data_IF_489351109068
#
_entry.id   IF_489351109068
#
_cell.length_a   1.000
_cell.length_b   1.000
_cell.length_c   1.000
_cell.angle_alpha   90.00
_cell.angle_beta   90.00
_cell.angle_gamma   90.00
#
_symmetry.space_group_name_H-M   'P 1'
#
loop_
_entity.id
_entity.type
_entity.pdbx_description
1 polymer ?
#
# COMPACT_ATOMS: atom_id res chain seq x y z
N UNK A 1 19.59 -1.58 -14.64
CA UNK A 1 21.21 -1.33 -13.15
C UNK A 1 20.66 -2.56 -12.99
N UNK A 2 19.63 -2.89 -11.67
CA UNK A 2 19.62 -4.03 -10.88
C UNK A 2 19.64 -5.63 -11.46
N UNK A 3 19.37 -6.12 -13.00
CA UNK A 3 19.25 -6.98 -13.76
C UNK A 3 21.08 -7.04 -14.33
N UNK A 4 21.49 -5.95 -14.74
CA UNK A 4 23.03 -5.97 -15.29
C UNK A 4 23.87 -6.35 -13.97
N UNK A 5 23.35 -5.62 -12.59
CA UNK A 5 24.34 -6.23 -11.29
C UNK A 5 24.23 -8.06 -10.88
N UNK A 6 23.07 -8.39 -11.34
CA UNK A 6 22.84 -9.64 -11.03
C UNK A 6 23.73 -10.40 -11.87
N UNK A 7 23.56 -10.22 -13.28
CA UNK A 7 23.90 -10.83 -14.55
C UNK A 7 25.76 -10.71 -14.23
N UNK A 8 25.95 -9.89 -13.77
CA UNK A 8 27.50 -9.60 -13.63
C UNK A 8 28.49 -10.26 -12.50
N UNK A 9 27.54 -10.25 -11.20
CA UNK A 9 27.38 -10.90 -10.27
C UNK A 9 27.17 -12.63 -10.12
N UNK A 10 26.92 -12.61 -11.30
CA UNK A 10 26.26 -14.39 -11.10
C UNK A 10 27.56 -14.93 -12.88
N UNK A 11 27.50 -14.00 -13.60
CA UNK A 11 28.59 -14.33 -14.84
C UNK A 11 30.18 -13.90 -14.54
N UNK A 12 30.25 -12.82 -14.13
CA UNK A 12 31.87 -12.79 -13.15
C UNK A 12 32.45 -13.06 -11.43
N UNK A 13 31.37 -12.49 -11.08
CA UNK A 13 31.58 -13.17 -9.12
C UNK A 13 31.39 -13.78 -8.88
N UNK A 14 30.61 -14.92 -9.02
CA UNK A 14 30.86 -16.61 -8.92
C UNK A 14 31.67 -16.98 -9.55
N UNK A 15 31.95 -17.32 -10.66
CA UNK A 15 32.94 -18.44 -11.01
C UNK A 15 34.51 -17.68 -11.03
N UNK A 16 34.76 -16.33 -10.76
CA UNK A 16 35.68 -15.81 -10.04
C UNK A 16 36.29 -16.57 -8.74
N UNK A 17 35.01 -16.14 -8.02
CA UNK A 17 35.11 -16.75 -6.46
C UNK A 17 35.51 -18.39 -6.51
N UNK A 18 34.76 -19.14 -7.12
CA UNK A 18 34.18 -20.54 -6.91
C UNK A 18 36.01 -21.12 -8.41
N UNK A 19 36.44 -20.58 -8.80
CA UNK A 19 37.94 -20.90 -9.18
C UNK A 19 39.00 -20.57 -8.39
N UNK A 20 38.70 -19.66 -7.35
CA UNK A 20 39.66 -18.77 -6.32
C UNK A 20 40.81 -19.55 -6.24
N UNK A 21 42.13 -20.02 -6.85
CA UNK A 21 43.37 -20.16 -6.13
C UNK A 21 43.84 -20.16 -5.09
N UNK A 22 43.73 -19.07 -4.58
CA UNK A 22 44.67 -17.69 -3.12
C UNK A 22 43.47 -18.40 -2.00
N UNK A 23 42.67 -19.37 -2.03
CA UNK A 23 42.07 -19.80 -1.15
C UNK A 23 41.81 -21.44 -0.74
N UNK A 24 42.88 -21.95 0.26
CA UNK A 24 43.32 -23.64 -0.50
C UNK A 24 41.81 -24.32 0.42
N UNK A 25 41.14 -24.00 1.07
CA UNK A 25 39.95 -24.82 1.05
C UNK A 25 38.97 -24.48 0.39
N UNK A 26 38.78 -25.53 0.05
CA UNK A 26 37.47 -25.82 -1.36
C UNK A 26 36.29 -25.45 -0.70
N UNK A 27 35.63 -25.81 0.50
CA UNK A 27 34.49 -25.56 1.31
C UNK A 27 34.00 -24.28 1.19
N UNK A 28 35.24 -23.52 1.65
CA UNK A 28 35.08 -22.20 2.10
C UNK A 28 34.96 -20.92 0.85
N UNK A 29 35.87 -22.19 -0.44
CA UNK A 29 35.71 -21.05 -1.55
C UNK A 29 34.07 -21.48 -1.91
N UNK A 30 33.43 -22.49 -2.31
CA UNK A 30 32.14 -22.36 -2.26
C UNK A 30 31.14 -22.31 -1.91
N UNK A 31 31.41 -21.82 -0.16
CA UNK A 31 30.16 -21.66 0.60
C UNK A 31 30.54 -19.99 0.38
N UNK A 32 31.28 -19.41 -0.07
CA UNK A 32 31.36 -17.65 -0.29
C UNK A 32 31.03 -17.24 -1.84
N UNK A 33 31.35 -18.41 -3.04
CA UNK A 33 30.87 -18.06 -3.88
C UNK A 33 29.17 -18.24 -3.98
N UNK A 34 28.72 -18.96 -3.37
CA UNK A 34 26.87 -19.32 -3.14
C UNK A 34 26.76 -18.17 -2.62
N UNK A 35 27.35 -17.96 -1.23
CA UNK A 35 26.78 -16.52 -0.35
C UNK A 35 26.74 -15.28 -1.37
N UNK A 36 27.95 -14.77 -2.32
CA UNK A 36 27.73 -13.75 -2.95
C UNK A 36 26.48 -13.70 -4.09
N UNK A 37 26.59 -15.27 -4.59
CA UNK A 37 25.55 -15.43 -5.68
C UNK A 37 24.03 -15.12 -5.04
N UNK A 38 23.92 -15.31 -3.98
CA UNK A 38 22.75 -15.21 -3.25
C UNK A 38 22.77 -13.91 -2.97
N UNK A 39 23.70 -13.30 -2.29
CA UNK A 39 23.42 -11.57 -1.44
C UNK A 39 23.16 -11.18 -2.86
N UNK A 40 23.90 -11.35 -3.97
CA UNK A 40 23.70 -10.40 -5.35
C UNK A 40 22.60 -10.67 -6.25
N UNK A 41 21.71 -11.44 -5.92
CA UNK A 41 19.92 -10.98 -6.44
C UNK A 41 19.15 -10.89 -4.95
N UNK A 42 19.33 -10.54 -4.45
CA UNK A 42 18.65 -9.98 -3.18
C UNK A 42 18.13 -8.23 -3.97
N UNK A 43 19.45 -7.30 -4.59
CA UNK A 43 18.93 -6.05 -4.41
C UNK A 43 18.01 -6.32 -6.15
N UNK A 44 17.91 -6.91 -6.72
CA UNK A 44 17.04 -6.95 -8.01
C UNK A 44 16.33 -7.81 -7.84
N UNK A 45 15.84 -9.29 -6.83
CA UNK A 45 14.31 -9.16 -6.39
C UNK A 45 13.86 -8.02 -4.98
N UNK A 46 14.47 -7.04 -4.77
CA UNK A 46 13.83 -6.47 -3.75
C UNK A 46 14.08 -4.91 -4.41
N UNK A 47 14.18 -4.42 -5.85
CA UNK A 47 14.19 -4.03 -6.35
C UNK A 47 12.84 -3.95 -7.23
N UNK A 48 12.63 -5.46 -7.92
CA UNK A 48 11.41 -6.45 -8.45
C UNK A 48 10.32 -5.59 -7.71
N UNK A 49 10.13 -6.16 -6.23
CA UNK A 49 9.52 -5.78 -5.28
C UNK A 49 8.58 -4.52 -5.26
N UNK A 50 9.51 -3.88 -5.17
CA UNK A 50 9.32 -2.48 -4.85
C UNK A 50 9.06 -1.60 -6.01
N UNK A 51 9.20 -2.03 -7.18
CA UNK A 51 8.82 -1.73 -8.65
C UNK A 51 7.00 -2.12 -8.79
N UNK A 52 6.66 -3.16 -8.25
CA UNK A 52 5.69 -4.42 -8.32
C UNK A 52 4.28 -3.59 -8.45
N UNK A 53 4.17 -2.26 -7.99
CA UNK A 53 3.07 -2.02 -7.60
C UNK A 53 3.02 -0.88 -8.77
N UNK A 54 3.60 -0.62 -9.21
CA UNK A 54 3.80 0.27 -10.20
C UNK A 54 2.80 0.11 -11.62
N UNK A 55 1.66 0.28 -11.93
CA UNK A 55 0.85 0.23 -13.09
C UNK A 55 1.22 1.42 -14.34
N UNK A 56 1.52 0.53 -15.03
CA UNK A 56 2.37 1.01 -16.79
C UNK A 56 0.49 1.99 -17.29
N UNK A 57 -0.50 0.90 -17.53
CA UNK A 57 -1.42 1.19 -18.11
C UNK A 57 -3.02 0.59 -17.72
N UNK A 58 -3.73 1.83 -17.39
CA UNK A 58 -5.09 0.84 -17.03
C UNK A 58 -6.14 1.11 -18.16
N UNK A 59 -6.80 0.37 -18.93
CA UNK A 59 -7.77 -0.23 -19.10
C UNK A 59 -9.04 0.10 -18.52
N UNK A 60 -9.97 0.52 -19.19
CA UNK A 60 -11.71 0.75 -18.59
C UNK A 60 -12.17 0.45 -19.72
N UNK A 61 -13.49 -0.32 -19.40
CA UNK A 61 -14.15 -1.16 -20.10
C UNK A 61 -14.98 -0.10 -20.47
N UNK A 62 -15.39 0.46 -21.94
CA UNK A 62 -15.95 1.56 -21.57
C UNK A 62 -17.46 1.24 -22.79
N UNK A 63 -18.57 1.14 -22.58
CA UNK A 63 -19.38 1.08 -23.38
C UNK A 63 -19.84 2.08 -24.53
N UNK A 64 -20.18 1.39 -25.60
CA UNK A 64 -20.36 1.79 -27.13
C UNK A 64 -20.43 3.18 -27.48
N UNK A 65 -21.39 3.60 -26.47
CA UNK A 65 -22.00 5.01 -26.58
C UNK A 65 -20.92 5.89 -26.18
N UNK A 66 -20.06 5.51 -24.94
CA UNK A 66 -18.92 6.43 -24.45
C UNK A 66 -17.87 6.61 -25.31
N UNK A 67 -17.79 5.53 -26.25
CA UNK A 67 -16.17 5.31 -27.31
C UNK A 67 -16.79 6.67 -28.60
N UNK A 68 -17.69 6.82 -28.68
CA UNK A 68 -17.82 7.71 -29.66
C UNK A 68 -17.24 8.76 -29.91
N UNK A 69 -17.75 9.75 -28.75
CA UNK A 69 -16.36 10.94 -28.17
C UNK A 69 -16.39 10.95 -27.25
N UNK A 70 -15.08 12.28 -26.81
CA UNK A 70 -14.50 12.71 -25.37
C UNK A 70 -15.93 13.34 -24.21
N UNK A 71 -16.81 14.22 -24.93
CA UNK A 71 -17.81 14.29 -24.16
C UNK A 71 -18.90 13.20 -23.85
N UNK A 72 -18.86 12.13 -24.70
CA UNK A 72 -19.79 11.05 -24.40
C UNK A 72 -18.71 10.47 -22.98
N UNK A 73 -17.70 10.02 -23.36
CA UNK A 73 -16.60 9.49 -22.13
C UNK A 73 -17.02 9.95 -20.98
N UNK A 74 -16.27 11.12 -20.76
CA UNK A 74 -16.58 12.30 -19.70
C UNK A 74 -17.87 12.13 -18.86
N UNK A 75 -18.95 12.15 -19.45
CA UNK A 75 -20.16 12.01 -19.37
C UNK A 75 -20.46 10.31 -18.38
N UNK A 76 -19.68 9.60 -19.15
CA UNK A 76 -19.87 8.27 -18.55
C UNK A 76 -18.82 8.12 -17.33
N UNK A 77 -18.05 8.52 -17.88
CA UNK A 77 -16.93 8.79 -16.29
C UNK A 77 -17.68 9.85 -14.73
N UNK A 78 -18.52 11.02 -15.57
CA UNK A 78 -19.27 11.30 -14.45
C UNK A 78 -20.50 10.45 -13.36
N UNK A 79 -20.93 9.45 -14.64
CA UNK A 79 -22.44 8.75 -14.30
C UNK A 79 -21.36 7.80 -13.18
N UNK A 80 -20.38 7.15 -13.31
CA UNK A 80 -19.57 6.38 -12.21
C UNK A 80 -19.79 6.89 -10.59
N UNK A 81 -19.76 7.94 -10.78
CA UNK A 81 -19.88 8.37 -9.34
C UNK A 81 -21.32 9.10 -9.32
N UNK A 82 -22.23 9.15 -10.23
CA UNK A 82 -23.59 9.67 -9.98
C UNK A 82 -24.64 8.16 -9.63
N UNK A 83 -24.40 7.42 -10.29
CA UNK A 83 -24.83 6.08 -10.34
C UNK A 83 -23.76 4.87 -10.22
N UNK A 84 -23.61 4.53 -8.73
CA UNK A 84 -22.66 3.83 -8.26
C UNK A 84 -23.60 2.14 -8.37
N UNK A 85 -24.73 1.95 -8.35
CA UNK A 85 -25.01 0.85 -8.81
C UNK A 85 -25.10 0.30 -10.17
N UNK A 86 -26.08 0.81 -11.28
CA UNK A 86 -25.32 0.36 -12.65
C UNK A 86 -24.18 0.41 -12.80
N UNK A 87 -22.99 1.23 -12.47
CA UNK A 87 -21.80 1.13 -12.85
C UNK A 87 -20.92 0.44 -12.49
N UNK A 88 -21.22 -0.58 -11.37
CA UNK A 88 -20.44 -1.18 -10.35
C UNK A 88 -19.93 -2.45 -11.23
N UNK A 89 -20.51 -3.20 -12.64
CA UNK A 89 -19.95 -4.08 -13.35
C UNK A 89 -19.21 -3.65 -14.08
N UNK A 90 -18.08 -2.60 -14.20
CA UNK A 90 -17.35 -1.88 -15.09
C UNK A 90 -15.83 -2.21 -14.78
N UNK A 91 -15.21 -3.02 -15.98
CA UNK A 91 -14.16 -3.46 -15.81
C UNK A 91 -13.26 -2.42 -15.93
N UNK A 92 -12.15 -2.90 -15.26
CA UNK A 92 -10.52 -2.23 -14.94
C UNK A 92 -9.77 -3.38 -15.19
N UNK A 93 -8.19 -2.79 -16.11
CA UNK A 93 -7.47 -3.98 -16.47
C UNK A 93 -6.46 -2.99 -15.84
N UNK A 94 -5.90 -3.39 -14.65
CA UNK A 94 -4.21 -2.79 -14.70
C UNK A 94 -3.01 -3.59 -15.75
N UNK A 95 -2.04 -2.75 -16.19
CA UNK A 95 -1.03 -3.67 -16.88
C UNK A 95 0.25 -3.32 -16.04
N UNK A 96 0.45 -3.92 -15.32
CA UNK A 96 2.05 -3.88 -14.49
C UNK A 96 3.14 -4.76 -14.95
N UNK A 97 4.50 -4.01 -15.07
CA UNK A 97 5.56 -4.39 -15.50
C UNK A 97 5.83 -4.99 -14.39
N UNK A 98 6.42 -6.29 -14.99
CA UNK A 98 7.49 -7.35 -13.38
C UNK A 98 9.11 -7.14 -14.05
N UNK A 99 9.96 -7.93 -13.39
CA UNK A 99 11.55 -7.61 -13.39
C UNK A 99 11.51 -8.71 -14.72
N UNK A 100 10.89 -9.54 -15.12
CA UNK A 100 10.71 -9.25 -16.84
C UNK A 100 9.90 -8.62 -17.45
N UNK A 101 10.60 -8.01 -18.55
CA UNK A 101 9.19 -7.27 -19.49
C UNK A 101 7.79 -7.61 -19.94
N UNK A 102 7.88 -8.65 -19.92
CA UNK A 102 5.84 -9.37 -19.53
C UNK A 102 4.94 -8.54 -18.98
N UNK A 103 4.21 -7.67 -19.94
CA UNK A 103 3.08 -7.08 -19.54
C UNK A 103 2.18 -8.37 -18.96
N UNK A 104 2.24 -8.16 -17.29
CA UNK A 104 0.90 -8.93 -16.91
C UNK A 104 -0.20 -8.10 -16.53
N UNK A 105 -1.79 -8.44 -16.83
CA UNK A 105 -3.22 -7.91 -17.16
C UNK A 105 -3.83 -8.33 -15.23
N UNK A 106 -4.54 -7.87 -14.82
CA UNK A 106 -5.00 -8.03 -13.94
C UNK A 106 -6.53 -7.31 -13.96
N UNK A 107 -7.44 -8.10 -14.08
CA UNK A 107 -8.62 -7.25 -14.20
C UNK A 107 -9.48 -7.39 -12.72
N UNK A 108 -10.09 -6.27 -12.70
CA UNK A 108 -10.82 -5.93 -11.45
C UNK A 108 -12.36 -5.44 -11.93
N UNK A 109 -13.41 -5.49 -11.49
CA UNK A 109 -14.76 -4.70 -11.15
C UNK A 109 -14.49 -3.53 -10.22
N UNK A 110 -15.28 -2.61 -10.86
CA UNK A 110 -14.78 -1.18 -10.49
C UNK A 110 -15.41 -1.22 -8.33
N UNK A 111 -16.30 -1.76 -8.21
CA UNK A 111 -16.57 -2.30 -6.99
C UNK A 111 -15.94 -2.99 -5.95
N UNK A 112 -15.38 -3.65 -6.82
CA UNK A 112 -14.40 -4.70 -5.22
C UNK A 112 -12.60 -3.90 -5.17
N UNK A 113 -12.70 -2.80 -6.21
CA UNK A 113 -11.42 -1.61 -6.00
C UNK A 113 -11.79 -0.70 -4.48
N UNK A 114 -10.56 -0.98 -3.93
CA UNK A 114 -10.45 0.78 -2.34
C UNK A 114 -9.36 1.05 -2.98
N UNK A 115 -9.33 2.26 -2.40
CA UNK A 115 -8.33 3.66 -2.14
C UNK A 115 -7.77 3.47 -0.67
N UNK A 116 -5.98 3.30 -0.43
CA UNK A 116 -5.53 3.19 0.00
C UNK A 116 -5.09 4.49 0.47
N UNK A 117 -5.23 4.79 1.91
CA UNK A 117 -4.66 5.96 1.96
C UNK A 117 -3.14 6.27 2.08
N UNK A 118 -2.55 7.41 2.02
CA UNK A 118 -1.27 7.53 2.02
C UNK A 118 -0.85 7.20 3.14
N UNK A 119 0.39 6.63 3.58
CA UNK A 119 1.29 6.69 4.16
C UNK A 119 2.78 6.88 3.97
N UNK A 120 3.67 6.99 4.89
CA UNK A 120 5.04 7.51 4.46
C UNK A 120 5.89 6.33 3.83
N UNK A 121 5.20 4.98 4.06
CA UNK A 121 5.66 3.90 3.08
C UNK A 121 5.49 3.22 2.30
N UNK A 122 4.09 3.32 2.04
CA UNK A 122 3.42 2.96 1.04
C UNK A 122 3.29 3.42 -0.41
N UNK A 123 3.79 2.59 -1.26
CA UNK A 123 3.75 3.04 -2.80
C UNK A 123 2.37 2.92 -3.34
N UNK A 124 1.50 2.04 -3.05
CA UNK A 124 0.17 1.64 -3.55
C UNK A 124 -1.12 3.30 -2.95
N UNK A 125 -1.81 2.73 -4.11
CA UNK A 125 -2.52 4.12 -3.91
C UNK A 125 -4.32 3.16 -4.21
N UNK A 126 -4.45 2.15 -5.05
CA UNK A 126 -5.51 1.21 -4.88
C UNK A 126 -5.02 -0.23 -4.63
N UNK A 127 -5.90 -1.01 -3.99
CA UNK A 127 -6.10 -2.39 -3.52
C UNK A 127 -7.19 -3.07 -4.12
N UNK A 128 -7.31 -4.25 -4.14
CA UNK A 128 -8.18 -5.15 -4.50
C UNK A 128 -7.75 -5.94 -3.23
N UNK A 129 -9.12 -6.08 -2.27
CA UNK A 129 -9.11 -6.37 -1.21
C UNK A 129 -9.11 -8.20 -1.48
N UNK A 130 -8.54 -9.52 -0.64
CA UNK A 130 -8.17 -10.17 -0.50
C UNK A 130 -9.15 -11.07 0.24
N UNK A 131 -10.04 -11.78 -0.73
CA UNK A 131 -11.30 -12.76 0.31
C UNK A 131 -10.19 -13.70 1.24
N UNK A 132 -11.19 -13.71 2.65
CA UNK A 132 -10.45 -14.45 3.76
C UNK A 132 -10.36 -15.70 3.26
N UNK A 133 -11.30 -16.29 2.63
CA UNK A 133 -10.91 -17.97 2.03
C UNK A 133 -9.36 -17.80 1.41
N UNK A 134 -8.95 -16.67 0.07
CA UNK A 134 -7.50 -16.44 -0.14
C UNK A 134 -6.43 -16.76 1.24
N UNK A 135 -6.80 -15.59 2.16
CA UNK A 135 -5.62 -15.33 3.35
C UNK A 135 -5.65 -16.98 3.99
N UNK A 136 -6.61 -17.49 4.31
CA UNK A 136 -6.77 -19.22 4.87
C UNK A 136 -5.50 -19.97 3.85
N UNK A 137 -6.29 -20.06 2.45
CA UNK A 137 -4.97 -20.97 1.72
C UNK A 137 -3.61 -20.50 1.82
N UNK A 138 -3.50 -19.29 2.12
CA UNK A 138 -2.15 -18.74 2.11
C UNK A 138 -0.87 -18.82 3.99
N UNK A 139 -1.72 -19.05 4.50
CA UNK A 139 -1.65 -19.56 5.90
C UNK A 139 -0.85 -20.82 5.92
N UNK A 140 -1.90 -21.84 5.40
CA UNK A 140 -1.30 -23.41 4.69
C UNK A 140 -0.54 -23.69 4.11
N UNK A 141 0.22 -22.96 3.18
CA UNK A 141 1.33 -22.86 2.33
C UNK A 141 2.53 -22.84 2.88
N UNK A 142 3.78 -23.72 2.96
CA UNK A 142 4.97 -23.73 3.05
C UNK A 142 5.71 -22.35 2.84
N UNK A 143 6.54 -22.35 3.30
CA UNK A 143 7.46 -20.34 2.55
C UNK A 143 8.30 -20.53 1.82
N UNK A 144 8.37 -21.77 0.95
CA UNK A 144 9.12 -21.66 -0.63
C UNK A 144 7.77 -21.58 -1.70
N UNK A 145 6.70 -21.96 -1.21
CA UNK A 145 5.48 -22.29 -1.74
C UNK A 145 4.78 -20.90 -2.25
N UNK A 146 4.77 -19.89 -1.11
CA UNK A 146 4.29 -18.77 -0.66
C UNK A 146 5.39 -17.81 -1.69
N UNK A 147 6.55 -17.84 -2.01
CA UNK A 147 7.73 -17.34 -2.49
C UNK A 147 7.43 -17.33 -3.73
N UNK A 148 7.40 -18.63 -4.30
CA UNK A 148 6.86 -19.35 -5.55
C UNK A 148 5.76 -18.36 -6.15
N UNK A 149 4.41 -18.63 -5.35
CA UNK A 149 3.63 -17.59 -5.96
C UNK A 149 3.46 -16.23 -5.87
N UNK A 150 4.40 -15.46 -4.64
CA UNK A 150 4.16 -14.34 -5.23
C UNK A 150 5.03 -14.14 -6.34
N UNK A 151 5.59 -14.58 -6.84
CA UNK A 151 6.51 -14.37 -8.02
C UNK A 151 5.40 -14.16 -9.38
N UNK A 152 4.46 -15.68 -9.59
CA UNK A 152 3.61 -15.76 -10.41
C UNK A 152 2.20 -14.75 -10.24
N UNK A 153 2.07 -14.57 -8.86
CA UNK A 153 0.35 -14.34 -8.47
C UNK A 153 0.19 -12.93 -9.18
N UNK A 154 -1.12 -12.82 -9.44
CA UNK A 154 -1.50 -11.06 -9.87
C UNK A 154 -1.68 -10.61 -8.66
N UNK A 155 -0.68 -9.37 -8.62
CA UNK A 155 -0.81 -8.00 -7.71
C UNK A 155 -1.98 -7.63 -7.83
N UNK A 156 -2.24 -7.72 -6.05
CA UNK A 156 -3.71 -6.84 -5.53
C UNK A 156 -3.31 -5.35 -5.07
N UNK A 157 -2.50 -4.71 -5.09
CA UNK A 157 -2.09 -3.72 -5.45
C UNK A 157 -1.48 -2.85 -6.24
N UNK A 158 -1.85 -1.44 -6.43
CA UNK A 158 -1.50 -0.90 -7.97
C UNK A 158 -1.09 0.71 -7.18
N UNK A 159 0.00 1.18 -7.70
CA UNK A 159 0.02 2.51 -7.81
C UNK A 159 -0.26 3.27 -9.25
N UNK A 160 -1.10 4.16 -9.41
CA UNK A 160 -1.44 4.35 -10.41
C UNK A 160 -1.17 6.23 -10.46
N UNK A 161 -0.59 6.91 -11.10
CA UNK A 161 -0.45 8.09 -11.10
C UNK A 161 -1.68 9.06 -11.18
N UNK A 162 -1.86 9.90 -10.13
CA UNK A 162 -2.95 10.58 -10.35
C UNK A 162 -2.59 12.19 -11.17
N UNK A 163 -3.72 12.05 -11.65
CA UNK A 163 -3.57 14.02 -12.09
C UNK A 163 -3.50 14.36 -13.61
N UNK A 164 -4.26 15.01 -14.33
CA UNK A 164 -4.34 15.49 -15.76
C UNK A 164 -2.87 15.07 -16.53
N UNK A 165 -1.72 15.91 -16.15
CA UNK A 165 -0.71 15.87 -16.47
C UNK A 165 -0.51 14.56 -16.90
N UNK A 166 -0.64 13.61 -16.07
CA UNK A 166 -0.64 11.87 -16.51
C UNK A 166 -1.40 11.49 -17.96
N UNK A 167 -2.80 11.73 -17.57
CA UNK A 167 -3.75 11.77 -18.98
C UNK A 167 -3.68 12.62 -19.83
N UNK A 168 -3.27 13.18 -19.97
CA UNK A 168 -2.61 14.13 -21.30
C UNK A 168 -2.31 13.63 -22.77
N UNK A 169 -1.51 12.56 -21.97
CA UNK A 169 -0.58 12.28 -23.69
C UNK A 169 -1.74 10.38 -23.90
N UNK A 170 -2.53 10.37 -23.29
CA UNK A 170 -3.29 9.25 -23.58
C UNK A 170 -4.69 9.95 -24.62
N UNK A 171 -4.73 10.68 -24.43
CA UNK A 171 -5.85 11.84 -24.84
C UNK A 171 -7.31 11.64 -24.47
N UNK A 172 -7.08 11.01 -23.03
CA UNK A 172 -8.14 10.93 -22.24
C UNK A 172 -8.13 11.90 -21.12
N UNK A 173 -7.92 13.52 -20.85
CA UNK A 173 -7.62 14.11 -19.65
C UNK A 173 -8.98 14.03 -18.61
N UNK A 174 -8.72 13.25 -17.28
CA UNK A 174 -9.70 14.01 -16.41
C UNK A 174 -10.77 12.35 -16.25
N UNK A 175 -10.83 11.11 -17.03
CA UNK A 175 -11.53 10.25 -16.66
C UNK A 175 -10.86 9.42 -15.45
N UNK A 176 -9.55 9.32 -15.12
CA UNK A 176 -9.11 8.41 -14.47
C UNK A 176 -9.12 9.09 -13.08
N UNK A 177 -9.50 10.06 -13.12
CA UNK A 177 -9.76 11.53 -12.09
C UNK A 177 -11.28 11.01 -11.18
N UNK A 178 -12.34 10.76 -12.15
CA UNK A 178 -13.83 10.40 -11.80
C UNK A 178 -13.14 9.28 -11.26
N UNK A 179 -12.60 8.13 -11.91
CA UNK A 179 -12.99 6.53 -11.54
C UNK A 179 -12.06 6.92 -10.13
N UNK A 180 -10.78 7.43 -10.16
CA UNK A 180 -10.17 7.42 -9.18
C UNK A 180 -10.94 7.96 -7.43
N UNK A 181 -11.79 9.13 -7.75
CA UNK A 181 -12.61 9.75 -6.97
C UNK A 181 -14.00 8.79 -6.68
N UNK A 182 -14.12 8.10 -7.33
CA UNK A 182 -15.37 7.04 -7.20
C UNK A 182 -14.48 6.04 -6.67
N UNK A 183 -13.78 5.30 -6.80
CA UNK A 183 -13.30 4.41 -5.91
C UNK A 183 -12.72 4.83 -3.95
N UNK A 184 -12.56 6.71 -4.00
CA UNK A 184 -12.00 6.85 -2.42
C UNK A 184 -13.46 7.46 -1.93
N UNK A 185 -14.55 7.36 -2.70
CA UNK A 185 -15.73 7.49 -2.03
C UNK A 185 -16.42 6.61 -1.27
N UNK A 186 -16.17 5.29 -2.48
CA UNK A 186 -16.54 4.45 -2.38
C UNK A 186 -15.91 3.18 -0.99
N UNK A 187 -14.52 4.11 -0.65
CA UNK A 187 -13.89 3.44 0.47
C UNK A 187 -14.06 4.01 1.82
N UNK A 188 -14.28 5.65 1.62
CA UNK A 188 -15.03 6.17 2.73
C UNK A 188 -16.22 5.90 3.09
N UNK A 189 -17.08 5.27 2.28
CA UNK A 189 -18.58 4.98 2.36
C UNK A 189 -18.10 3.56 3.48
N UNK A 190 -17.49 2.80 2.60
CA UNK A 190 -17.21 0.91 3.51
C UNK A 190 -16.70 1.15 4.69
N UNK A 191 -15.90 2.17 4.64
CA UNK A 191 -15.20 2.53 5.94
C UNK A 191 -16.26 3.26 7.14
N UNK A 192 -17.00 4.25 6.94
CA UNK A 192 -17.70 4.80 7.50
C UNK A 192 -19.11 3.36 8.22
N UNK A 193 -19.60 2.56 6.78
CA UNK A 193 -20.26 1.54 7.52
C UNK A 193 -20.01 0.44 8.49
N UNK A 194 -18.76 0.41 8.57
CA UNK A 194 -17.50 -0.59 9.16
C UNK A 194 -17.65 0.00 10.60
N UNK A 195 -17.42 1.01 10.51
CA UNK A 195 -16.95 2.10 11.75
C UNK A 195 -18.65 2.32 12.61
N UNK A 196 -19.78 2.40 12.19
CA UNK A 196 -21.32 2.09 12.24
C UNK A 196 -21.81 0.41 12.65
N UNK A 197 -21.25 0.01 12.55
CA UNK A 197 -21.44 -1.86 12.69
C UNK A 197 -20.34 -1.92 13.86
N UNK A 198 -19.44 -1.28 14.11
CA UNK A 198 -18.70 -1.85 15.19
C UNK A 198 -18.38 -0.91 16.31
N UNK A 199 -19.77 0.20 16.04
CA UNK A 199 -19.63 1.17 17.01
C UNK A 199 -21.09 0.74 17.84
N UNK A 200 -21.87 -0.25 17.58
CA UNK A 200 -23.10 -1.32 18.19
C UNK A 200 -22.78 -2.33 19.20
N UNK A 201 -21.25 -2.66 18.71
CA UNK A 201 -20.99 -3.39 19.48
C UNK A 201 -19.68 -3.09 21.23
N UNK A 202 -21.12 -2.92 21.95
CA UNK A 202 -19.54 -3.05 23.35
C UNK A 202 -18.70 -1.55 23.58
N UNK A 203 -19.03 -0.89 23.74
CA UNK A 203 -17.78 -0.13 24.68
C UNK A 203 -18.34 -1.03 26.09
N UNK A 204 -17.08 -1.67 26.61
CA UNK A 204 -17.59 -2.16 28.18
C UNK A 204 -17.25 -0.77 28.67
N UNK A 205 -18.64 -0.12 29.27
CA UNK A 205 -18.87 0.85 30.10
C UNK A 205 -18.06 0.28 31.48
N UNK A 206 -16.50 0.40 31.49
CA UNK A 206 -15.64 0.28 33.03
C UNK A 206 -16.36 1.09 33.61
N UNK A 207 -16.86 0.03 34.39
CA UNK A 207 -17.87 0.32 35.65
C UNK A 207 -16.59 0.90 37.08
N UNK A 208 -16.70 2.16 36.79
CA UNK A 208 -15.83 2.91 38.10
C UNK A 208 -16.17 2.43 39.12
N UNK A 209 -15.52 1.53 39.54
CA UNK A 209 -15.38 1.58 41.09
C UNK A 209 -15.88 2.25 41.73
N UNK A 210 -16.89 2.31 43.09
CA UNK A 210 -17.76 3.16 43.78
C UNK A 210 -16.51 3.16 44.99
N UNK A 211 -15.88 4.55 44.65
CA UNK A 211 -14.61 5.17 45.39
C UNK A 211 -15.69 5.09 46.88
N UNK A 212 -15.26 4.51 47.71
CA UNK A 212 -15.94 4.40 48.98
C UNK A 212 -15.38 6.17 49.90
N UNK A 213 -16.72 6.67 50.38
CA UNK A 213 -16.23 8.37 50.79
C UNK A 213 -15.51 7.97 52.00
N UNK A 214 -14.44 8.46 51.79
CA UNK A 214 -13.53 8.73 53.15
C UNK A 214 -14.01 9.61 53.71
N UNK A 215 -14.40 8.94 55.19
CA UNK A 215 -15.23 9.61 56.16
C UNK A 215 -13.52 10.96 56.17
N UNK A 216 -14.45 12.43 56.22
CA UNK A 216 -14.53 13.44 57.55
C UNK A 216 -13.02 13.20 58.49
N UNK A 217 -11.78 13.64 57.76
CA UNK A 217 -10.55 14.44 58.40
C UNK A 217 -10.65 15.72 58.73
N UNK A 218 -11.27 16.62 59.67
CA UNK A 218 -11.27 17.62 59.86
C UNK A 218 -10.06 18.94 59.70
N UNK A 219 -10.84 19.66 59.55
CA UNK A 219 -10.39 21.19 59.62
C UNK A 219 -8.72 21.33 59.86
N UNK A 220 -7.69 21.88 58.54
CA UNK A 220 -7.30 23.06 59.60
C UNK A 220 -6.76 23.58 58.60
N UNK A 221 -7.11 25.21 58.43
CA UNK A 221 -6.84 26.63 58.57
C UNK A 221 -6.61 27.09 57.08
N UNK A 222 -6.98 27.68 56.48
CA UNK A 222 -7.03 28.31 55.23
C UNK A 222 -6.17 29.72 56.51
N UNK A 223 -4.86 30.29 55.53
CA UNK A 223 -4.38 31.56 55.92
C UNK A 223 -4.16 31.89 54.63
N UNK A 224 -4.80 32.96 54.30
CA UNK A 224 -4.94 33.90 53.17
C UNK A 224 -4.53 34.91 53.95
N UNK A 225 -3.09 35.77 53.51
CA UNK A 225 -2.81 37.30 53.62
C UNK A 225 -0.98 37.44 52.77
N UNK A 226 -1.60 38.14 51.48
CA UNK A 226 -1.55 39.25 51.10
C UNK A 226 -0.24 40.22 50.97
N UNK A 227 0.08 40.76 49.48
CA UNK A 227 1.22 40.80 48.72
C UNK A 227 2.12 41.86 49.39
N UNK A 228 3.16 42.39 49.53
CA UNK A 228 3.80 43.80 48.96
C UNK A 228 4.95 43.72 47.71
N UNK A 229 5.15 44.51 46.64
CA UNK A 229 5.99 44.53 45.67
C UNK A 229 7.22 45.68 46.03
N UNK A 230 8.44 45.58 45.03
CA UNK A 230 9.43 46.85 44.71
C UNK A 230 10.59 46.58 45.47
N UNK A 231 12.08 46.44 44.96
CA UNK A 231 12.53 46.82 43.61
C UNK A 231 14.15 46.41 43.86
N UNK A 232 14.21 46.25 42.95
CA UNK A 232 15.71 46.46 41.84
C UNK A 232 17.20 47.23 43.07
N UNK A 233 18.13 46.82 42.85
CA UNK A 233 19.48 46.87 42.31
C UNK A 233 20.72 46.44 42.48
N UNK A 234 21.35 46.14 41.60
CA UNK A 234 22.30 46.31 41.56
C UNK A 234 23.94 46.05 42.53
N UNK A 235 24.59 45.38 41.51
CA UNK A 235 26.38 44.92 41.57
C UNK A 235 26.58 44.05 43.24
N UNK A 236 27.48 44.04 42.93
CA UNK A 236 29.14 43.47 42.12
C UNK A 236 29.81 42.42 41.61
#
# INVERSE_FOLDING_TARGET
>A
MALLQFGTTLVFGVPLLWYNENQPDPNLRKSQAILVGVLGTIPTLTMAYVTAPFAHQVFLQIPENARRSRRNLMNFARTLTADTKGTANTKLEFVTLRIFPFRKRTTAFLHELRALPPMKFRLANIELPKSEEWVKRQREKGIFQRMYEVVNEPRFKFYVKEGRMYTMKTGVPGVWEEVANRIKEQTVAERSSMEKEKGVAKRPVLARIPVKPVKELERERIKRQTARPTARSLNR
#
